data_IF_843932645939
#
_entry.id   IF_843932645939
#
_cell.length_a   1.000
_cell.length_b   1.000
_cell.length_c   1.000
_cell.angle_alpha   90.00
_cell.angle_beta   90.00
_cell.angle_gamma   90.00
#
_symmetry.space_group_name_H-M   'P 1'
#
loop_
_entity.id
_entity.type
_entity.pdbx_description
1 polymer ?
#
# COMPACT_ATOMS: atom_id res chain seq x y z
N UNK A 1 11.09 14.63 -26.62
CA UNK A 1 11.65 14.64 -25.55
C UNK A 1 13.12 13.87 -25.58
N UNK A 2 14.20 14.16 -25.05
CA UNK A 2 14.72 13.16 -24.66
C UNK A 2 15.26 11.55 -23.57
N UNK A 3 14.98 10.86 -24.45
CA UNK A 3 14.63 9.18 -23.95
C UNK A 3 15.56 9.37 -22.87
N UNK A 4 15.31 9.06 -21.29
CA UNK A 4 15.78 8.11 -20.34
C UNK A 4 16.83 7.75 -20.62
N UNK A 5 18.00 6.95 -19.57
CA UNK A 5 18.74 5.54 -20.16
C UNK A 5 17.95 4.74 -18.75
N UNK A 6 17.73 3.56 -19.06
CA UNK A 6 17.74 2.51 -18.22
C UNK A 6 19.12 2.10 -17.38
N UNK A 7 18.62 2.08 -16.12
CA UNK A 7 19.55 1.72 -15.11
C UNK A 7 19.50 0.37 -14.07
N UNK A 8 20.12 -0.47 -14.17
CA UNK A 8 20.35 -1.42 -12.89
C UNK A 8 21.10 -1.02 -12.26
N UNK A 9 20.60 -1.27 -10.85
CA UNK A 9 21.42 -1.03 -9.57
C UNK A 9 21.64 -2.77 -8.71
N UNK A 10 22.77 -2.62 -8.64
CA UNK A 10 23.49 -4.30 -8.08
C UNK A 10 23.44 -5.23 -8.99
N UNK A 11 23.30 -6.64 -8.10
CA UNK A 11 23.23 -8.10 -9.08
C UNK A 11 21.69 -8.11 -9.70
N UNK A 12 21.89 -8.50 -10.94
CA UNK A 12 20.87 -8.71 -11.57
C UNK A 12 19.43 -9.18 -11.03
N UNK A 13 19.46 -9.95 -9.68
CA UNK A 13 18.82 -10.94 -8.87
C UNK A 13 17.89 -10.54 -8.28
N UNK A 14 18.25 -8.95 -7.51
CA UNK A 14 17.18 -8.09 -6.64
C UNK A 14 16.64 -7.01 -7.40
N UNK A 15 16.04 -7.02 -8.37
CA UNK A 15 14.78 -6.41 -8.79
C UNK A 15 14.86 -4.96 -8.41
N UNK A 16 15.62 -4.58 -9.40
CA UNK A 16 15.72 -2.06 -8.82
C UNK A 16 15.73 -2.14 -10.44
N UNK A 17 14.76 -0.72 -10.40
CA UNK A 17 14.27 0.16 -11.43
C UNK A 17 14.13 1.48 -11.11
N UNK A 18 15.02 2.33 -11.37
CA UNK A 18 15.10 3.53 -11.66
C UNK A 18 14.55 4.62 -10.72
N UNK A 19 15.22 5.28 -10.20
CA UNK A 19 14.86 7.09 -9.26
C UNK A 19 14.64 8.41 -10.02
N UNK A 20 13.64 9.32 -9.36
CA UNK A 20 13.92 10.03 -9.78
C UNK A 20 14.90 11.06 -10.23
N UNK A 21 14.31 11.90 -11.51
CA UNK A 21 15.44 13.06 -11.60
C UNK A 21 16.16 13.56 -10.43
N UNK A 22 15.55 14.06 -9.58
CA UNK A 22 15.47 14.64 -8.29
C UNK A 22 16.71 13.85 -7.61
N UNK A 23 16.95 13.10 -7.28
CA UNK A 23 17.42 12.08 -6.59
C UNK A 23 18.55 11.69 -6.65
N UNK A 24 19.67 12.00 -6.11
CA UNK A 24 21.04 11.28 -6.27
C UNK A 24 21.39 9.93 -5.82
N UNK A 25 21.55 9.55 -7.20
CA UNK A 25 21.84 8.27 -7.50
C UNK A 25 23.05 7.17 -6.88
N UNK A 26 24.35 8.86 -6.59
CA UNK A 26 25.43 7.64 -5.90
C UNK A 26 25.61 7.30 -4.19
N UNK A 27 24.63 7.81 -4.02
CA UNK A 27 24.26 7.88 -2.33
C UNK A 27 22.91 7.53 -1.79
N UNK A 28 21.97 6.61 -2.75
CA UNK A 28 20.59 6.52 -2.16
C UNK A 28 20.95 4.80 -2.11
N UNK A 29 20.58 4.50 -0.70
CA UNK A 29 20.08 2.52 -0.03
C UNK A 29 18.97 2.59 -0.55
N UNK A 30 18.54 1.34 -0.95
CA UNK A 30 17.93 0.20 -1.16
C UNK A 30 17.55 -0.96 -0.33
N UNK A 31 16.36 -1.17 -0.57
CA UNK A 31 16.11 -2.08 0.69
C UNK A 31 14.79 -2.68 0.11
N UNK A 32 14.63 -4.46 0.79
CA UNK A 32 14.06 -5.02 0.70
C UNK A 32 13.56 -5.63 1.78
N UNK A 33 12.88 -5.83 2.43
CA UNK A 33 12.48 -5.93 3.97
C UNK A 33 12.16 -7.39 4.13
N UNK A 34 11.06 -7.59 3.19
CA UNK A 34 10.72 -9.04 3.43
C UNK A 34 10.45 -9.87 1.90
N UNK A 35 10.25 -10.77 1.72
CA UNK A 35 9.35 -11.38 0.54
C UNK A 35 8.02 -10.97 -0.29
N UNK A 36 7.37 -10.38 0.67
CA UNK A 36 5.87 -9.57 0.73
C UNK A 36 5.98 -8.25 -0.26
N UNK A 37 7.35 -8.17 -0.89
CA UNK A 37 7.21 -6.64 -1.59
C UNK A 37 8.02 -7.18 -2.87
N UNK A 38 7.26 -8.47 -3.40
CA UNK A 38 7.60 -8.99 -4.34
C UNK A 38 8.36 -8.51 -5.52
N UNK A 39 7.58 -7.30 -5.95
CA UNK A 39 8.11 -6.04 -7.07
C UNK A 39 8.54 -4.76 -6.88
N UNK A 40 8.71 -4.74 -5.82
CA UNK A 40 8.69 -3.40 -4.74
C UNK A 40 9.84 -3.40 -4.14
N UNK A 41 10.81 -2.13 -4.59
CA UNK A 41 12.17 -1.54 -3.29
C UNK A 41 11.52 -0.41 -3.05
N UNK A 42 12.10 -0.37 -1.26
CA UNK A 42 12.41 0.89 -0.77
C UNK A 42 13.26 1.38 -0.77
N UNK A 43 13.54 2.87 -0.84
CA UNK A 43 14.64 3.55 -1.38
C UNK A 43 14.31 4.74 -0.17
N UNK A 44 15.55 5.14 0.68
CA UNK A 44 15.70 6.15 1.80
C UNK A 44 16.39 7.16 1.22
N UNK A 45 14.96 8.66 0.53
CA UNK A 45 15.79 10.08 0.43
C UNK A 45 15.51 11.05 1.42
N UNK A 46 15.41 11.15 2.78
CA UNK A 46 15.73 11.39 3.73
C UNK A 46 15.06 11.14 5.20
N UNK A 47 15.14 11.94 6.24
CA UNK A 47 14.00 11.00 7.55
C UNK A 47 12.58 11.43 7.29
N UNK A 48 11.89 9.88 7.56
CA UNK A 48 10.83 9.63 7.16
C UNK A 48 10.62 10.13 5.80
N UNK A 49 11.17 9.67 4.86
CA UNK A 49 10.66 10.04 3.51
C UNK A 49 11.41 8.75 2.83
N UNK A 50 10.72 8.37 2.28
CA UNK A 50 11.20 7.09 1.15
C UNK A 50 9.98 6.84 0.43
N UNK A 51 11.18 6.52 -0.66
CA UNK A 51 10.37 5.93 -1.86
C UNK A 51 10.57 4.54 -2.26
N UNK A 52 8.61 4.12 -2.20
CA UNK A 52 8.68 2.50 -2.96
C UNK A 52 8.21 2.41 -4.03
N UNK A 53 9.25 2.06 -4.91
CA UNK A 53 8.84 2.09 -6.64
C UNK A 53 8.92 0.37 -7.01
N UNK A 54 7.69 0.08 -7.88
CA UNK A 54 6.74 -0.74 -7.90
C UNK A 54 6.48 -0.98 -9.34
N UNK A 55 7.16 -2.31 -9.93
CA UNK A 55 7.08 -2.69 -11.10
C UNK A 55 8.29 -2.69 -11.92
N UNK A 56 9.71 -3.16 -10.82
CA UNK A 56 10.99 -3.01 -11.39
C UNK A 56 11.15 -4.96 -11.42
N UNK A 57 10.46 -5.81 -11.73
CA UNK A 57 11.06 -6.99 -11.83
C UNK A 57 10.58 -7.63 -10.13
N UNK A 58 10.75 -8.98 -10.42
CA UNK A 58 10.31 -10.12 -8.74
C UNK A 58 11.75 -9.49 -8.36
N UNK A 59 11.93 -9.29 -7.03
CA UNK A 59 13.29 -9.57 -5.76
C UNK A 59 13.61 -10.39 -5.08
N UNK A 60 13.12 -11.61 -5.32
CA UNK A 60 13.64 -12.88 -4.38
C UNK A 60 14.13 -14.08 -5.71
N UNK A 61 14.42 -13.57 -6.87
CA UNK A 61 15.39 -14.67 -7.57
C UNK A 61 14.68 -14.48 -9.09
N UNK A 62 15.18 -15.40 -9.32
CA UNK A 62 15.12 -15.64 -11.13
C UNK A 62 13.85 -16.75 -11.49
N UNK A 63 13.21 -16.20 -12.66
CA UNK A 63 12.91 -15.50 -13.26
C UNK A 63 12.68 -14.09 -12.80
N UNK A 64 13.16 -13.01 -13.21
CA UNK A 64 12.61 -11.70 -12.82
C UNK A 64 11.33 -11.28 -13.17
N UNK A 65 10.49 -11.96 -14.24
CA UNK A 65 9.22 -11.67 -15.07
C UNK A 65 9.07 -12.84 -15.68
N UNK A 66 7.69 -13.28 -15.31
CA UNK A 66 7.17 -14.26 -14.83
C UNK A 66 5.92 -14.26 -15.74
N UNK A 67 5.47 -14.58 -16.72
CA UNK A 67 4.03 -14.19 -17.39
C UNK A 67 3.68 -15.58 -16.46
N UNK A 68 2.34 -15.22 -16.13
CA UNK A 68 1.32 -16.70 -15.76
C UNK A 68 1.11 -17.61 -16.81
N UNK A 69 0.62 -19.15 -16.54
CA UNK A 69 0.61 -19.28 -17.47
C UNK A 69 -1.23 -20.25 -17.41
N UNK A 70 -1.59 -20.03 -16.31
CA UNK A 70 -2.45 -20.08 -15.55
C UNK A 70 -3.76 -19.12 -15.74
N UNK A 71 -3.50 -17.85 -15.40
CA UNK A 71 -4.39 -17.00 -15.43
C UNK A 71 -4.26 -15.92 -16.83
N UNK A 72 -4.97 -14.99 -17.01
CA UNK A 72 -4.97 -14.54 -18.95
C UNK A 72 -4.44 -13.56 -18.52
N UNK A 73 -4.55 -12.66 -17.75
CA UNK A 73 -4.06 -11.13 -17.04
C UNK A 73 -3.01 -10.84 -15.68
N UNK A 74 -2.15 -12.21 -15.60
CA UNK A 74 -1.45 -12.25 -14.64
C UNK A 74 0.34 -12.40 -15.35
N UNK A 75 0.94 -11.31 -14.53
CA UNK A 75 2.31 -10.91 -15.06
C UNK A 75 3.13 -11.05 -13.63
N UNK A 76 4.01 -11.30 -13.21
CA UNK A 76 4.66 -10.92 -11.92
C UNK A 76 6.14 -10.43 -12.24
N UNK A 77 6.08 -9.68 -11.51
CA UNK A 77 7.78 -8.40 -11.53
C UNK A 77 7.43 -7.24 -12.22
N UNK A 78 5.75 -7.16 -12.86
CA UNK A 78 5.98 -6.07 -13.88
C UNK A 78 4.50 -5.24 -13.19
N UNK A 79 4.47 -4.58 -13.40
CA UNK A 79 3.42 -3.30 -13.09
C UNK A 79 2.76 -2.54 -14.00
N UNK A 80 1.49 -2.92 -14.80
CA UNK A 80 0.56 -2.42 -15.69
C UNK A 80 0.89 -0.91 -15.47
N UNK A 81 0.48 -0.19 -17.14
CA UNK A 81 0.75 0.86 -16.85
C UNK A 81 -1.02 1.73 -16.54
N UNK A 82 -2.04 1.09 -16.61
CA UNK A 82 -3.41 1.02 -16.65
C UNK A 82 -3.71 1.27 -15.02
N UNK A 83 -3.50 0.46 -14.05
CA UNK A 83 -2.86 0.02 -12.83
C UNK A 83 -2.09 1.32 -12.10
N UNK A 84 -0.72 1.90 -12.58
CA UNK A 84 0.03 3.04 -12.46
C UNK A 84 -0.81 4.79 -13.21
N UNK A 85 -1.69 4.46 -14.30
CA UNK A 85 -2.35 5.69 -14.30
C UNK A 85 -3.66 5.74 -13.07
N UNK A 86 -4.32 4.24 -12.78
CA UNK A 86 -5.37 4.55 -11.84
C UNK A 86 -4.90 4.97 -10.45
N UNK A 87 -3.89 4.53 -9.99
CA UNK A 87 -3.08 4.80 -8.63
C UNK A 87 -2.69 5.66 -8.67
N UNK A 88 -2.46 6.75 -9.44
CA UNK A 88 -1.67 7.90 -9.52
C UNK A 88 -2.84 8.66 -9.44
N UNK A 89 -4.10 9.25 -10.15
CA UNK A 89 -5.16 9.42 -10.28
C UNK A 89 -5.98 9.42 -8.56
N UNK A 90 -6.04 8.46 -8.44
CA UNK A 90 -6.70 8.08 -6.90
C UNK A 90 -5.50 8.72 -5.79
N UNK A 91 -4.66 8.86 -6.30
CA UNK A 91 -3.82 9.41 -4.90
C UNK A 91 -3.86 10.89 -5.23
N UNK A 92 -3.80 11.53 -6.41
CA UNK A 92 -3.82 12.90 -6.40
C UNK A 92 -5.54 13.39 -6.14
N UNK A 93 -6.05 12.68 -5.63
CA UNK A 93 -7.74 13.10 -5.23
C UNK A 93 -7.35 12.76 -3.60
N UNK A 94 -6.68 11.44 -3.15
CA UNK A 94 -6.49 11.83 -1.61
C UNK A 94 -5.53 12.91 -1.35
N UNK A 95 -4.47 13.38 -2.00
CA UNK A 95 -3.99 14.38 -1.86
C UNK A 95 -4.12 16.03 -1.56
N UNK A 96 -5.62 16.11 -2.29
CA UNK A 96 -6.54 16.80 -1.65
C UNK A 96 -7.24 16.99 -0.34
N UNK A 97 -7.39 16.19 -0.45
CA UNK A 97 -7.87 16.11 1.14
C UNK A 97 -7.16 15.62 2.63
N UNK A 98 -5.95 15.04 2.16
CA UNK A 98 -4.90 15.29 3.34
C UNK A 98 -3.36 14.64 2.93
N UNK A 99 -2.62 15.70 3.94
CA UNK A 99 -1.16 14.71 3.55
C UNK A 99 -0.52 13.83 4.21
N UNK A 100 -1.38 13.47 5.44
CA UNK A 100 -1.03 11.61 5.79
C UNK A 100 -0.81 10.61 5.33
N UNK A 101 -1.30 10.57 3.95
CA UNK A 101 -1.55 9.24 3.10
C UNK A 101 -0.16 9.60 2.05
N UNK A 102 -0.19 8.23 1.94
CA UNK A 102 1.28 7.71 0.91
C UNK A 102 0.88 8.62 -0.27
N UNK A 103 1.83 9.05 -1.30
CA UNK A 103 1.78 10.10 -2.40
C UNK A 103 2.11 9.24 -3.66
N UNK A 104 1.84 9.24 -4.91
CA UNK A 104 2.15 8.49 -6.38
C UNK A 104 2.91 10.00 -6.21
N UNK A 105 4.35 9.89 -6.69
CA UNK A 105 4.67 11.40 -7.27
C UNK A 105 4.08 11.65 -8.81
N UNK A 106 4.84 10.41 -9.56
CA UNK A 106 4.72 9.73 -10.85
C UNK A 106 4.42 8.42 -10.92
N UNK A 107 4.58 8.30 -12.34
CA UNK A 107 5.07 7.11 -13.10
C UNK A 107 5.58 7.17 -14.28
N UNK A 108 5.34 6.00 -14.85
CA UNK A 108 6.53 6.29 -16.26
C UNK A 108 6.52 4.86 -16.56
N UNK A 109 6.40 5.26 -18.29
CA UNK A 109 6.21 3.37 -18.59
C UNK A 109 7.46 3.55 -19.06
N UNK A 110 7.99 1.91 -19.39
CA UNK A 110 9.01 1.34 -19.73
C UNK A 110 9.69 1.76 -21.06
N UNK A 111 8.63 1.76 -22.23
CA UNK A 111 8.93 2.43 -22.84
C UNK A 111 9.66 3.55 -23.47
N UNK A 112 9.54 4.50 -22.56
CA UNK A 112 10.06 5.64 -22.77
C UNK A 112 11.00 5.85 -22.49
N UNK A 113 11.74 4.64 -21.76
CA UNK A 113 13.65 4.55 -21.57
C UNK A 113 13.89 4.01 -22.89
N UNK A 114 15.65 4.40 -23.15
CA UNK A 114 16.67 3.58 -23.71
C UNK A 114 16.74 2.68 -22.82
N UNK A 115 16.01 0.64 -23.40
CA UNK A 115 16.67 -0.11 -23.07
C UNK A 115 17.41 -1.00 -23.16
N UNK A 116 18.26 -1.29 -22.57
CA UNK A 116 19.32 -2.42 -22.86
C UNK A 116 18.67 -3.32 -23.82
N UNK A 117 19.47 -3.95 -24.85
CA UNK A 117 19.24 -4.94 -26.00
C UNK A 117 18.44 -6.25 -24.88
N UNK A 118 18.98 -6.57 -23.79
CA UNK A 118 18.05 -8.07 -22.96
C UNK A 118 17.12 -7.46 -22.81
N UNK A 119 16.80 -6.26 -22.51
CA UNK A 119 15.59 -5.80 -22.13
C UNK A 119 14.57 -5.31 -23.22
N UNK A 120 14.80 -5.29 -24.47
CA UNK A 120 13.99 -4.56 -25.43
C UNK A 120 13.07 -5.62 -25.64
N UNK A 121 12.41 -7.06 -25.14
CA UNK A 121 11.35 -7.91 -25.46
C UNK A 121 10.19 -7.17 -24.01
N UNK A 122 10.45 -6.36 -23.09
CA UNK A 122 9.36 -5.79 -22.69
C UNK A 122 8.88 -4.52 -23.22
N UNK A 123 9.00 -4.12 -24.76
CA UNK A 123 8.51 -3.68 -25.51
C UNK A 123 7.44 -4.04 -26.09
N UNK A 124 7.14 -5.69 -26.41
CA UNK A 124 6.25 -6.50 -26.96
C UNK A 124 5.89 -7.58 -25.95
N UNK A 125 6.31 -7.60 -24.76
CA UNK A 125 5.72 -8.83 -24.02
C UNK A 125 4.33 -8.52 -23.43
N UNK A 126 3.52 -9.74 -23.67
CA UNK A 126 2.16 -9.80 -23.80
C UNK A 126 1.46 -10.66 -22.88
N UNK A 127 0.29 -10.44 -21.95
CA UNK A 127 -0.62 -11.41 -20.83
C UNK A 127 -0.96 -12.64 -21.84
N UNK A 128 -1.53 -13.38 -21.07
CA UNK A 128 -1.78 -15.23 -21.81
C UNK A 128 -3.09 -14.97 -22.90
N UNK A 129 -3.62 -14.02 -22.27
CA UNK A 129 -4.74 -13.82 -23.59
C UNK A 129 -4.04 -12.88 -24.72
N UNK A 130 -2.94 -12.42 -24.57
CA UNK A 130 -2.62 -11.80 -25.80
C UNK A 130 -2.54 -10.08 -25.80
N UNK A 131 -3.31 -9.94 -25.12
CA UNK A 131 -2.75 -8.07 -24.75
C UNK A 131 -1.62 -7.43 -24.01
N UNK A 132 -1.04 -6.36 -24.78
CA UNK A 132 0.17 -5.87 -24.11
C UNK A 132 0.02 -5.48 -22.83
N UNK A 133 1.28 -5.78 -22.17
CA UNK A 133 1.28 -5.42 -20.76
C UNK A 133 1.73 -4.19 -20.41
N UNK A 134 2.26 -3.47 -21.50
CA UNK A 134 2.39 -2.35 -21.16
C UNK A 134 2.91 -1.92 -19.82
N UNK A 135 4.47 -2.57 -19.48
CA UNK A 135 5.39 -2.37 -18.20
C UNK A 135 5.18 -1.01 -18.04
N UNK A 136 4.82 -0.64 -16.67
CA UNK A 136 4.94 0.95 -16.07
C UNK A 136 5.71 1.08 -14.68
N UNK A 137 6.21 2.09 -14.17
CA UNK A 137 7.20 2.13 -12.88
C UNK A 137 6.37 3.30 -12.39
N UNK A 138 5.87 3.25 -10.88
CA UNK A 138 5.35 3.77 -10.16
C UNK A 138 6.11 4.03 -8.73
N UNK A 139 6.34 5.20 -8.61
CA UNK A 139 7.03 5.65 -7.80
C UNK A 139 5.84 6.77 -6.54
N UNK A 140 6.20 5.96 -5.42
CA UNK A 140 5.27 6.09 -4.22
C UNK A 140 6.14 6.85 -2.82
N UNK A 141 5.86 8.26 -3.00
CA UNK A 141 6.26 8.53 -1.31
C UNK A 141 5.77 8.03 0.17
N UNK A 142 6.08 7.59 1.13
CA UNK A 142 5.98 7.32 2.08
C UNK A 142 6.49 7.25 3.20
N UNK A 143 6.66 7.41 4.98
CA UNK A 143 6.89 7.72 5.37
C UNK A 143 7.52 6.75 6.12
N UNK A 144 7.30 5.43 6.39
CA UNK A 144 7.59 4.52 6.61
C UNK A 144 7.23 3.14 5.54
N UNK A 145 8.24 2.63 4.81
CA UNK A 145 7.89 1.45 3.88
C UNK A 145 7.44 0.18 4.27
N UNK A 146 8.09 -0.13 5.76
CA UNK A 146 7.51 -1.30 6.32
C UNK A 146 6.17 -1.38 6.36
N UNK A 147 5.27 -2.32 6.25
CA UNK A 147 4.15 -3.02 6.09
C UNK A 147 4.10 -3.52 7.64
N UNK A 148 2.94 -3.81 8.40
CA UNK A 148 2.33 -4.87 9.36
C UNK A 148 2.55 -5.85 8.77
N UNK A 149 2.65 -6.42 7.80
CA UNK A 149 3.13 -7.91 7.32
C UNK A 149 4.53 -8.06 7.24
N UNK A 150 5.52 -7.30 7.08
CA UNK A 150 6.58 -7.49 7.31
C UNK A 150 7.59 -8.27 8.98
N UNK A 151 6.37 -8.08 9.64
CA UNK A 151 6.95 -8.06 11.02
C UNK A 151 6.92 -9.60 11.01
N UNK A 152 6.52 -10.58 10.32
CA UNK A 152 6.21 -12.19 9.98
C UNK A 152 7.71 -12.12 9.62
N UNK A 153 8.30 -11.61 9.26
CA UNK A 153 10.13 -12.35 9.10
C UNK A 153 10.95 -11.49 9.88
N UNK A 154 10.44 -10.71 10.90
CA UNK A 154 11.57 -9.94 11.59
C UNK A 154 12.02 -10.66 12.59
N UNK A 155 13.02 -10.73 13.21
CA UNK A 155 13.48 -11.33 14.70
C UNK A 155 13.09 -10.17 15.51
N UNK A 156 12.98 -10.43 17.22
CA UNK A 156 12.79 -9.57 17.88
C UNK A 156 13.10 -8.19 17.95
N UNK A 157 14.70 -8.19 17.72
CA UNK A 157 15.66 -7.13 17.72
C UNK A 157 15.17 -6.22 16.73
N UNK A 158 14.45 -6.63 15.40
CA UNK A 158 14.22 -5.86 14.24
C UNK A 158 12.99 -5.55 14.36
N UNK A 159 12.17 -6.64 14.78
CA UNK A 159 10.77 -5.56 15.72
C UNK A 159 10.90 -4.41 16.52
N UNK A 160 11.98 -4.66 17.61
CA UNK A 160 11.96 -3.33 18.60
C UNK A 160 12.16 -2.23 17.51
N UNK A 161 13.48 -2.27 16.94
CA UNK A 161 13.85 -1.21 16.11
C UNK A 161 12.41 -0.70 14.84
N UNK A 162 12.05 -1.47 14.36
CA UNK A 162 10.57 -0.51 13.69
C UNK A 162 9.98 0.07 14.53
N UNK A 163 9.57 -0.74 15.52
CA UNK A 163 8.63 0.37 16.66
C UNK A 163 9.36 1.57 17.02
N UNK A 164 10.50 1.82 17.56
CA UNK A 164 11.17 2.58 17.76
C UNK A 164 11.47 3.61 16.95
N UNK A 165 11.87 3.21 15.35
CA UNK A 165 11.48 3.98 14.34
C UNK A 165 10.49 4.55 14.09
N UNK A 166 9.12 3.94 14.27
CA UNK A 166 7.87 4.58 14.15
C UNK A 166 7.37 5.63 15.48
N UNK A 167 7.92 5.19 16.88
CA UNK A 167 7.70 5.88 18.07
C UNK A 167 8.36 7.28 17.89
N UNK A 168 9.62 7.06 17.15
CA UNK A 168 10.73 8.10 17.07
C UNK A 168 9.40 9.41 16.01
N UNK A 169 9.23 8.80 15.16
CA UNK A 169 8.33 9.69 13.97
C UNK A 169 7.27 10.56 14.45
N UNK A 170 6.52 9.59 15.67
CA UNK A 170 4.96 10.24 16.59
C UNK A 170 5.60 11.16 17.48
N UNK A 171 6.92 11.19 18.21
CA UNK A 171 7.78 11.28 19.40
C UNK A 171 6.66 10.66 20.69
N UNK A 172 6.44 9.73 20.57
CA UNK A 172 6.13 8.76 21.92
C UNK A 172 6.86 7.89 22.47
N UNK A 173 6.48 7.85 23.64
CA UNK A 173 7.35 6.11 24.20
C UNK A 173 6.51 4.59 23.63
N UNK A 174 7.70 3.38 23.36
CA UNK A 174 7.42 2.62 22.70
C UNK A 174 5.96 1.61 23.11
N UNK A 175 5.66 2.03 24.65
CA UNK A 175 4.35 1.30 24.86
C UNK A 175 2.85 1.63 24.55
N UNK A 176 3.25 2.88 24.29
CA UNK A 176 2.19 3.67 23.15
C UNK A 176 1.82 3.51 21.98
N UNK A 177 2.75 2.62 21.39
CA UNK A 177 2.95 2.40 20.12
C UNK A 177 1.61 1.78 18.99
N UNK A 178 1.13 0.69 19.76
CA UNK A 178 -0.10 -0.15 18.89
C UNK A 178 -1.60 0.55 19.40
N UNK A 179 -1.26 1.81 20.56
CA UNK A 179 -2.36 2.54 20.83
C UNK A 179 -2.25 3.72 19.58
N UNK A 180 -1.48 4.49 19.33
CA UNK A 180 -1.26 5.39 18.59
C UNK A 180 -1.33 4.94 16.93
N UNK A 181 -0.86 3.33 16.89
CA UNK A 181 -1.41 2.54 15.36
C UNK A 181 -2.98 2.54 15.14
N UNK A 182 -3.63 2.24 16.38
CA UNK A 182 -5.09 1.93 15.81
C UNK A 182 -5.47 3.35 15.95
N UNK A 183 -5.24 4.61 16.57
CA UNK A 183 -5.71 5.50 16.26
C UNK A 183 -5.71 6.32 14.97
N UNK A 184 -4.79 6.19 14.34
CA UNK A 184 -3.79 6.63 13.00
C UNK A 184 -4.70 5.75 11.80
N UNK A 185 -4.62 4.33 12.27
CA UNK A 185 -5.15 3.68 10.99
C UNK A 185 -6.54 4.24 11.14
N UNK A 186 -7.37 4.41 11.98
CA UNK A 186 -8.99 4.29 12.28
C UNK A 186 -9.32 6.18 11.46
N UNK A 187 -8.16 6.93 12.00
CA UNK A 187 -8.70 8.10 11.95
C UNK A 187 -8.40 8.21 9.93
N UNK A 188 -7.49 7.51 9.80
CA UNK A 188 -6.73 7.74 8.51
C UNK A 188 -8.34 7.32 7.16
N UNK A 189 -8.92 5.87 7.79
CA UNK A 189 -9.86 5.47 7.03
C UNK A 189 -11.34 5.92 7.43
N UNK A 190 -11.65 6.95 7.84
CA UNK A 190 -12.53 7.94 8.63
C UNK A 190 -12.41 8.80 7.53
N UNK A 191 -11.48 9.26 7.43
CA UNK A 191 -10.64 10.56 6.36
C UNK A 191 -11.48 10.25 4.58
N UNK A 192 -10.73 8.60 4.53
CA UNK A 192 -11.03 8.26 3.08
C UNK A 192 -12.42 8.10 3.29
N UNK A 193 -13.23 7.35 4.29
CA UNK A 193 -14.99 7.19 4.22
C UNK A 193 -15.70 8.78 4.12
N UNK A 194 -15.30 9.74 4.69
CA UNK A 194 -15.77 11.17 4.73
C UNK A 194 -15.62 11.50 3.32
N UNK A 195 -14.94 11.52 2.49
CA UNK A 195 -14.53 12.22 1.02
C UNK A 195 -15.11 10.80 0.47
N UNK A 196 -15.59 9.68 0.44
CA UNK A 196 -16.35 8.91 -0.69
C UNK A 196 -14.80 8.38 -1.33
N UNK A 197 -14.06 7.42 -0.36
CA UNK A 197 -13.04 6.76 -0.62
C UNK A 197 -13.20 5.36 0.11
N UNK A 198 -12.69 4.03 -0.77
CA UNK A 198 -13.33 3.24 0.20
C UNK A 198 -12.10 2.34 -0.54
N UNK A 199 -11.43 1.28 0.42
CA UNK A 199 -10.24 0.85 -0.21
C UNK A 199 -10.61 -0.94 0.64
N UNK A 200 -11.35 -1.92 -0.39
CA UNK A 200 -11.67 -3.30 -0.73
C UNK A 200 -10.75 -4.33 -0.43
N UNK A 201 -9.22 -3.80 -0.30
CA UNK A 201 -8.18 -4.47 -0.71
C UNK A 201 -7.42 -4.15 0.80
N UNK A 202 -8.42 -3.83 1.91
CA UNK A 202 -7.49 -3.44 2.88
C UNK A 202 -6.75 -4.68 3.71
N UNK A 203 -5.23 -4.94 3.96
CA UNK A 203 -4.91 -5.73 4.66
C UNK A 203 -4.09 -5.18 5.46
N UNK A 204 -3.45 -6.29 6.27
CA UNK A 204 -1.88 -5.85 6.68
C UNK A 204 -0.68 -5.60 5.72
N UNK A 205 -0.96 -6.10 4.63
CA UNK A 205 0.00 -6.09 3.61
C UNK A 205 0.06 -5.03 3.49
N UNK A 206 -1.06 -3.84 3.28
CA UNK A 206 -1.42 -3.01 2.68
C UNK A 206 -1.17 -1.74 3.42
N UNK A 207 -0.79 -1.68 4.56
CA UNK A 207 -0.39 -0.98 5.67
C UNK A 207 0.48 -0.70 5.81
N UNK A 208 1.62 0.09 6.18
CA UNK A 208 2.56 0.61 6.83
C UNK A 208 2.51 0.67 8.62
N UNK A 209 3.58 0.48 9.13
CA UNK A 209 3.57 0.35 10.73
C UNK A 209 3.58 2.19 11.23
N UNK A 210 3.26 3.11 9.96
CA UNK A 210 2.67 4.41 10.57
C UNK A 210 1.58 4.62 10.16
N UNK A 211 0.92 3.59 10.16
CA UNK A 211 -0.76 3.15 10.04
C UNK A 211 -0.94 4.04 8.58
N UNK A 212 -0.19 3.89 7.12
CA UNK A 212 -0.13 4.63 5.98
C UNK A 212 -1.01 3.06 5.31
N UNK A 213 -2.20 4.08 4.53
CA UNK A 213 -2.76 2.73 3.59
C UNK A 213 -2.24 2.78 2.42
N UNK A 214 -1.52 1.92 1.63
CA UNK A 214 -0.72 2.19 0.60
C UNK A 214 -1.68 0.97 -0.70
N UNK A 215 -1.12 1.32 -1.42
CA UNK A 215 -1.53 0.32 -2.73
C UNK A 215 -3.15 0.48 -3.07
N UNK A 216 -3.06 1.65 -4.02
CA UNK A 216 -4.37 2.36 -4.23
C UNK A 216 -5.34 1.51 -5.30
N UNK A 217 -4.33 0.54 -6.19
CA UNK A 217 -4.85 -0.72 -7.41
C UNK A 217 -6.59 -0.21 -7.23
N UNK A 218 -7.05 -0.88 -6.15
CA UNK A 218 -8.27 -1.27 -5.66
C UNK A 218 -9.46 -0.06 -4.45
N UNK A 219 -8.38 1.02 -4.59
CA UNK A 219 -9.77 1.77 -3.53
C UNK A 219 -10.50 2.54 -4.87
N UNK A 220 -11.74 2.80 -4.68
CA UNK A 220 -12.59 3.51 -4.75
C UNK A 220 -12.53 4.63 -4.61
N UNK A 221 -12.83 5.29 -5.91
CA UNK A 221 -12.91 6.87 -5.54
C UNK A 221 -13.57 7.69 -6.28
N UNK A 222 -13.96 8.86 -5.89
CA UNK A 222 -15.41 9.65 -6.81
C UNK A 222 -14.83 9.61 -8.25
N UNK A 223 -15.42 9.86 -9.33
CA UNK A 223 -15.15 9.38 -10.85
C UNK A 223 -14.14 9.17 -11.26
N UNK A 224 -13.63 7.84 -10.52
CA UNK A 224 -12.19 7.53 -11.13
C UNK A 224 -12.89 6.09 -11.46
N UNK A 225 -12.70 5.35 -12.51
CA UNK A 225 -13.54 3.65 -12.97
C UNK A 225 -12.84 3.26 -12.52
N UNK A 226 -13.24 2.04 -11.87
CA UNK A 226 -12.27 0.62 -11.24
C UNK A 226 -11.95 0.30 -12.59
N UNK A 227 -11.08 -0.48 -12.62
CA UNK A 227 -10.65 -2.00 -13.84
C UNK A 227 -11.34 -2.30 -14.17
N UNK A 228 -12.16 -3.14 -13.69
CA UNK A 228 -13.32 -3.70 -14.09
C UNK A 228 -14.76 -2.81 -14.90
N UNK A 229 -14.34 -1.57 -14.85
CA UNK A 229 -15.12 -0.83 -15.69
C UNK A 229 -16.27 0.13 -14.94
N UNK A 230 -16.14 -0.60 -13.68
CA UNK A 230 -17.77 0.11 -12.65
C UNK A 230 -17.09 1.31 -12.55
N UNK A 231 -18.53 2.38 -12.29
CA UNK A 231 -18.02 3.93 -11.70
C UNK A 231 -18.15 3.73 -10.10
N UNK A 232 -17.04 4.60 -9.52
CA UNK A 232 -16.53 3.99 -8.35
C UNK A 232 -17.93 4.94 -6.91
N UNK A 233 -18.53 5.67 -7.88
CA UNK A 233 -19.68 6.34 -6.99
C UNK A 233 -20.85 5.71 -6.82
N UNK A 234 -21.00 4.55 -8.09
CA UNK A 234 -21.97 3.67 -7.83
C UNK A 234 -22.52 2.23 -6.63
N UNK A 235 -20.69 2.25 -6.29
CA UNK A 235 -21.10 1.30 -5.36
C UNK A 235 -20.21 1.81 -4.06
N UNK A 236 -20.15 3.27 -3.83
CA UNK A 236 -20.37 3.43 -2.36
C UNK A 236 -20.86 2.70 -1.59
N UNK A 237 -21.27 1.99 -0.92
CA UNK A 237 -22.31 1.46 -0.20
C UNK A 237 -21.83 1.70 1.24
N UNK A 238 -22.84 1.64 2.37
CA UNK A 238 -22.49 1.72 3.56
C UNK A 238 -21.89 0.05 3.94
N UNK A 239 -22.61 -0.82 3.34
CA UNK A 239 -21.29 -1.86 3.95
C UNK A 239 -19.86 -1.83 3.82
N UNK A 240 -20.04 -1.75 2.58
CA UNK A 240 -18.79 -1.56 2.14
C UNK A 240 -17.68 -0.99 3.13
N UNK A 241 -18.28 0.19 3.54
CA UNK A 241 -17.63 1.05 5.12
C UNK A 241 -17.57 0.11 5.85
N UNK A 242 -18.59 -0.62 6.27
CA UNK A 242 -18.70 -1.36 7.70
C UNK A 242 -17.39 -2.57 7.20
N UNK A 243 -17.27 -2.53 5.96
CA UNK A 243 -16.30 -4.01 5.58
C UNK A 243 -14.88 -3.54 6.06
N UNK A 244 -14.92 -2.28 5.47
CA UNK A 244 -13.44 -1.81 5.60
C UNK A 244 -12.97 -1.45 6.87
N UNK A 245 -13.82 -0.88 7.97
CA UNK A 245 -13.54 -0.74 9.25
C UNK A 245 -13.15 -2.55 9.81
N UNK A 246 -14.11 -3.57 9.50
CA UNK A 246 -13.85 -4.68 9.93
C UNK A 246 -11.97 -5.27 9.22
N UNK A 247 -11.78 -4.52 8.18
CA UNK A 247 -10.42 -4.60 7.72
C UNK A 247 -9.38 -3.82 8.44
N UNK A 248 -9.30 -2.82 8.93
CA UNK A 248 -9.20 -2.46 9.63
C UNK A 248 -8.86 -2.52 10.85
N UNK A 249 -9.47 -3.02 11.84
CA UNK A 249 -9.58 -4.20 12.89
C UNK A 249 -9.19 -5.41 12.85
N UNK A 250 -9.18 -5.84 12.04
CA UNK A 250 -8.33 -7.24 11.10
C UNK A 250 -6.71 -6.51 10.99
N UNK A 251 -5.98 -5.39 11.10
CA UNK A 251 -5.19 -4.68 10.77
C UNK A 251 -4.11 -4.78 12.05
N UNK A 252 -4.90 -4.43 12.79
CA UNK A 252 -4.76 -4.06 14.17
C UNK A 252 -4.91 -5.30 15.12
N UNK A 253 -5.46 -6.23 14.66
CA UNK A 253 -5.30 -7.61 15.13
C UNK A 253 -3.82 -8.60 14.91
N UNK A 254 -3.77 -8.36 13.86
CA UNK A 254 -2.36 -8.94 13.11
C UNK A 254 -0.98 -8.34 12.92
N UNK A 255 -1.19 -6.96 13.91
CA UNK A 255 -0.15 -6.18 14.20
C UNK A 255 0.08 -6.79 15.81
N UNK A 256 -0.86 -5.96 16.16
CA UNK A 256 -0.74 -6.99 18.22
C UNK A 256 -0.05 -8.63 18.31
N UNK A 257 -0.72 -9.64 17.51
CA UNK A 257 0.05 -10.67 17.24
C UNK A 257 1.38 -11.16 16.80
N UNK A 258 1.54 -10.28 15.40
CA UNK A 258 3.21 -10.42 15.44
C UNK A 258 3.92 -9.42 16.31
N UNK A 259 3.35 -8.65 17.40
CA UNK A 259 4.08 -8.14 18.35
C UNK A 259 3.90 -8.91 19.57
N UNK A 260 3.52 -9.87 19.31
CA UNK A 260 2.95 -10.99 20.73
C UNK A 260 2.30 -10.43 22.34
N UNK A 261 2.08 -9.15 21.55
CA UNK A 261 1.28 -8.14 22.79
C UNK A 261 0.03 -9.27 22.97
N UNK A 262 -0.64 -9.02 24.25
CA UNK A 262 -2.19 -9.20 24.28
C UNK A 262 -3.26 -8.53 23.23
N UNK A 263 -3.90 -9.41 22.64
CA UNK A 263 -4.98 -8.95 21.43
C UNK A 263 -6.56 -9.69 21.86
N UNK A 264 -7.72 -8.35 21.59
CA UNK A 264 -8.58 -8.76 21.82
C UNK A 264 -9.60 -8.20 20.50
N UNK A 265 -10.11 -9.19 19.92
CA UNK A 265 -10.97 -8.81 18.96
C UNK A 265 -11.64 -7.46 19.42
N UNK A 266 -12.50 -7.42 20.15
CA UNK A 266 -13.85 -6.58 20.59
C UNK A 266 -13.28 -5.26 21.15
N UNK A 267 -12.15 -5.31 21.96
CA UNK A 267 -11.42 -4.07 22.70
C UNK A 267 -10.24 -3.59 21.69
N UNK A 268 -10.14 -4.02 20.29
CA UNK A 268 -9.81 -3.11 19.30
C UNK A 268 -10.47 -2.80 18.52
N UNK A 269 -11.70 -3.13 18.27
CA UNK A 269 -12.89 -3.06 17.67
C UNK A 269 -13.22 -1.66 18.04
N UNK A 270 -13.88 -1.58 19.71
CA UNK A 270 -14.26 -0.68 19.89
C UNK A 270 -13.35 0.13 19.79
N UNK A 271 -11.55 0.55 20.15
CA UNK A 271 -11.03 1.27 19.88
C UNK A 271 -10.80 1.89 18.94
N UNK A 272 -10.59 1.00 18.01
CA UNK A 272 -10.87 1.68 16.32
C UNK A 272 -12.23 2.54 16.11
N UNK A 273 -13.28 1.40 16.28
CA UNK A 273 -14.72 2.78 16.18
C UNK A 273 -14.31 4.05 16.71
N UNK A 274 -14.53 4.22 18.15
CA UNK A 274 -14.00 5.27 19.15
C UNK A 274 -13.84 6.18 18.37
N UNK A 275 -12.38 5.67 17.40
CA UNK A 275 -11.60 6.95 16.45
C UNK A 275 -12.07 7.41 15.28
N UNK A 276 -12.29 6.49 14.52
CA UNK A 276 -13.27 6.78 13.73
C UNK A 276 -14.13 7.40 13.76
N UNK A 277 -15.41 7.32 14.56
CA UNK A 277 -16.83 7.89 14.63
C UNK A 277 -16.41 9.83 15.42
N UNK A 278 -14.96 9.76 15.60
CA UNK A 278 -14.52 11.35 15.62
C UNK A 278 -14.77 12.24 14.89
N UNK A 279 -14.58 11.37 13.47
CA UNK A 279 -14.71 11.63 11.89
C UNK A 279 -16.05 11.84 11.22
N UNK A 280 -16.71 10.53 11.84
CA UNK A 280 -18.07 9.76 10.76
C UNK A 280 -18.90 9.67 11.88
N UNK A 281 -19.31 10.42 13.15
CA UNK A 281 -20.07 9.77 13.71
C UNK A 281 -21.25 9.58 13.56
N UNK A 282 -22.02 10.45 12.52
CA UNK A 282 -23.76 9.68 12.22
C UNK A 282 -23.57 8.37 11.34
N UNK A 283 -23.07 8.19 10.98
CA UNK A 283 -22.77 6.68 10.55
C UNK A 283 -22.23 5.50 11.54
N UNK A 284 -21.80 5.96 12.29
CA UNK A 284 -21.84 5.01 13.33
C UNK A 284 -23.10 4.56 14.30
N UNK A 285 -23.63 6.01 14.34
CA UNK A 285 -24.61 6.08 15.33
C UNK A 285 -26.26 5.58 14.59
N UNK A 286 -25.89 5.82 13.52
CA UNK A 286 -26.93 5.35 12.28
C UNK A 286 -26.98 3.95 11.75
N UNK A 287 -25.52 2.91 12.09
CA UNK A 287 -25.45 2.07 11.79
C UNK A 287 -26.41 0.60 12.88
N UNK A 288 -26.78 0.35 12.43
CA UNK A 288 -27.06 -0.97 13.76
C UNK A 288 -26.14 -2.40 13.53
N UNK A 289 -25.27 -2.56 12.83
CA UNK A 289 -24.79 -3.85 12.77
C UNK A 289 -23.33 -3.04 13.66
N UNK A 290 -22.73 -2.22 13.41
CA UNK A 290 -21.75 -1.84 14.08
C UNK A 290 -21.82 -1.33 15.50
N UNK A 291 -22.96 -1.08 15.84
CA UNK A 291 -23.99 -0.66 17.67
C UNK A 291 -24.35 -2.27 17.99
N UNK A 292 -24.35 -3.29 17.61
CA UNK A 292 -24.66 -4.56 17.45
C UNK A 292 -23.24 -5.06 18.14
N UNK A 293 -22.16 -4.94 16.96
CA UNK A 293 -20.77 -5.13 17.15
C UNK A 293 -20.18 -4.91 19.24
N UNK A 294 -20.30 -3.67 18.66
CA UNK A 294 -19.75 -2.82 19.80
C UNK A 294 -20.59 -3.00 21.04
N UNK A 295 -21.85 -3.88 20.93
CA UNK A 295 -22.46 -4.31 22.00
C UNK A 295 -22.08 -6.30 22.94
N UNK A 296 -21.54 -6.57 21.50
CA UNK A 296 -21.24 -8.00 21.77
C UNK A 296 -22.46 -8.91 21.20
N UNK A 297 -23.54 -8.25 20.78
CA UNK A 297 -24.89 -9.16 20.55
C UNK A 297 -24.83 -10.08 19.15
N UNK A 298 -24.16 -9.44 18.26
CA UNK A 298 -24.11 -10.65 17.14
C UNK A 298 -22.79 -10.94 16.39
N UNK A 299 -21.80 -11.90 16.40
CA UNK A 299 -21.27 -12.07 15.44
C UNK A 299 -21.92 -11.64 13.72
N UNK A 300 -21.02 -10.81 13.01
CA UNK A 300 -21.63 -10.37 11.81
C UNK A 300 -20.96 -11.72 10.89
N UNK A 301 -22.00 -13.08 10.57
CA UNK A 301 -21.48 -14.40 9.94
C UNK A 301 -21.22 -13.34 8.57
#
# INVERSE_FOLDING_TARGET
>A
MKKEKFRVFGDETLGRFFIPDDVNYDSAETFIFSPLHGRAVAMQIGEYKWLNIKGGGWNYGGPQIYISKKDEELVFGLYPLESAVREFAVSKEIEKISTDFSKVLYYKNVCDYTLPKKYDFLKTIKFKNGQLVSPCILYTQLKCPLRVADLIYFNNAERNKAIEYCCKYWNIDTRYYSKIFIQTLAKNVAILHKHGFINDTLDYGNVTMLGEIVDYEWVTAPNIILLDGTDGCSVMTEERKEKEILYGVEVCLQLKAMLYEEYNFFNIYESFVYEYSKINCDFINKNERIRQMLNKERFIL
#
